data_IF_189618484449
#
_entry.id   IF_189618484449
#
_cell.length_a   1.000
_cell.length_b   1.000
_cell.length_c   1.000
_cell.angle_alpha   90.00
_cell.angle_beta   90.00
_cell.angle_gamma   90.00
#
_symmetry.space_group_name_H-M   'P 1'
#
loop_
_entity.id
_entity.type
_entity.pdbx_description
1 polymer ?
#
# COMPACT_ATOMS: atom_id res chain seq x y z
N UNK A 1 -3.70 0.45 19.13
CA UNK A 1 -3.54 1.62 18.45
C UNK A 1 -4.33 2.21 17.42
N UNK A 2 -4.23 3.75 17.03
CA UNK A 2 -5.27 4.37 16.09
C UNK A 2 -4.37 4.12 14.39
N UNK A 3 -5.67 3.64 13.94
CA UNK A 3 -5.26 3.64 12.38
C UNK A 3 -5.81 5.05 11.69
N UNK A 4 -5.06 5.34 10.65
CA UNK A 4 -5.73 6.81 9.75
C UNK A 4 -5.73 6.37 8.45
N UNK A 5 -7.34 5.80 8.36
CA UNK A 5 -7.74 5.25 7.34
C UNK A 5 -8.75 6.64 6.00
N UNK A 6 -8.51 7.79 6.39
CA UNK A 6 -9.37 8.58 5.67
C UNK A 6 -8.11 9.41 4.23
N UNK A 7 -8.63 9.83 3.41
CA UNK A 7 -8.06 10.09 2.44
C UNK A 7 -8.58 11.61 1.72
N UNK A 8 -8.47 12.44 2.37
CA UNK A 8 -8.93 14.08 1.80
C UNK A 8 -9.83 14.04 1.16
N UNK A 9 -8.94 13.27 -0.40
CA UNK A 9 -9.86 13.72 -2.10
C UNK A 9 -10.57 12.56 -2.10
N UNK A 10 -10.54 11.60 -1.43
CA UNK A 10 -11.32 9.89 -1.67
C UNK A 10 -12.34 9.59 -0.80
N UNK A 11 -12.92 10.55 -0.12
CA UNK A 11 -13.61 10.16 1.51
C UNK A 11 -14.71 9.01 1.60
N UNK A 12 -13.97 8.29 2.60
CA UNK A 12 -15.33 7.22 2.49
C UNK A 12 -14.67 5.98 1.77
N UNK A 13 -13.36 5.98 1.38
CA UNK A 13 -12.91 4.86 0.85
C UNK A 13 -13.12 3.54 0.93
N UNK A 14 -13.50 2.62 0.55
CA UNK A 14 -13.77 0.98 0.84
C UNK A 14 -12.45 0.17 1.27
N UNK A 15 -12.01 0.61 2.18
CA UNK A 15 -10.84 -0.15 2.44
C UNK A 15 -11.13 -1.76 2.38
N UNK A 16 -10.10 -2.30 1.94
CA UNK A 16 -10.64 -4.19 1.90
C UNK A 16 -10.91 -4.31 3.60
N UNK A 17 -11.33 -4.94 3.93
CA UNK A 17 -11.85 -5.87 5.32
C UNK A 17 -10.49 -6.50 5.95
N UNK A 18 -9.65 -6.99 4.82
CA UNK A 18 -8.75 -8.04 4.96
C UNK A 18 -7.67 -6.78 5.33
N UNK A 19 -7.81 -5.95 4.88
CA UNK A 19 -6.33 -5.06 5.11
C UNK A 19 -6.59 -4.55 7.04
N UNK A 20 -7.87 -4.13 6.96
CA UNK A 20 -8.00 -3.73 8.35
C UNK A 20 -7.77 -4.60 9.24
N UNK A 21 -8.52 -5.84 9.03
CA UNK A 21 -8.10 -6.76 10.12
C UNK A 21 -6.85 -7.02 10.26
N UNK A 22 -6.00 -6.96 9.20
CA UNK A 22 -4.46 -7.06 9.20
C UNK A 22 -3.65 -6.19 10.14
N UNK A 23 -3.90 -4.49 9.69
CA UNK A 23 -3.60 -4.01 10.68
C UNK A 23 -4.22 -3.66 12.13
N UNK A 24 -5.11 -4.41 12.00
CA UNK A 24 -5.14 -3.80 13.91
C UNK A 24 -4.81 -5.58 14.43
N UNK A 25 -4.89 -6.46 13.74
CA UNK A 25 -4.49 -7.94 14.51
C UNK A 25 -3.06 -7.56 15.75
N UNK A 26 -3.18 -8.41 16.55
CA UNK A 26 -2.23 -8.85 17.85
C UNK A 26 -1.51 -9.98 17.97
N UNK A 27 -1.02 -10.09 18.01
CA UNK A 27 0.59 -9.46 18.20
C UNK A 27 1.09 -9.05 16.78
N UNK A 28 1.67 -7.78 16.35
CA UNK A 28 2.02 -7.50 14.83
C UNK A 28 2.91 -8.90 14.49
N UNK A 29 2.45 -9.12 13.00
CA UNK A 29 3.19 -9.72 11.66
C UNK A 29 4.39 -8.26 11.36
N UNK A 30 5.20 -8.67 11.52
CA UNK A 30 6.03 -7.65 10.67
C UNK A 30 6.07 -8.75 9.18
N UNK A 31 6.35 -7.76 8.49
CA UNK A 31 6.43 -7.34 7.03
C UNK A 31 7.61 -6.49 6.56
N UNK A 32 8.49 -5.93 7.21
CA UNK A 32 9.81 -5.63 7.02
C UNK A 32 10.50 -6.08 5.51
N UNK A 33 10.76 -5.67 4.31
CA UNK A 33 11.15 -3.98 4.34
C UNK A 33 9.63 -3.22 4.10
N UNK A 34 8.46 -4.09 4.01
CA UNK A 34 7.10 -3.00 3.65
C UNK A 34 6.79 -2.39 5.36
N UNK A 35 6.07 -0.97 5.26
CA UNK A 35 5.78 -0.54 6.39
C UNK A 35 4.32 0.29 5.77
N UNK A 36 3.25 -0.50 6.65
CA UNK A 36 1.94 0.11 6.73
C UNK A 36 1.79 1.30 6.73
N UNK A 37 1.37 2.20 6.04
CA UNK A 37 1.27 3.59 5.67
C UNK A 37 -0.03 4.41 6.82
N UNK A 38 -0.76 3.37 6.88
CA UNK A 38 -2.02 3.67 8.09
C UNK A 38 -1.47 3.60 9.65
N UNK A 39 -0.45 3.59 10.38
CA UNK A 39 0.18 3.37 11.21
C UNK A 39 0.64 5.24 11.95
N UNK A 40 0.56 5.59 10.90
CA UNK A 40 0.55 7.15 11.21
C UNK A 40 0.50 8.15 10.53
N UNK A 41 -0.50 9.24 11.33
CA UNK A 41 -0.99 10.31 10.90
C UNK A 41 -1.24 11.00 9.67
N UNK A 42 -1.65 11.41 8.66
CA UNK A 42 -0.99 11.97 7.32
C UNK A 42 0.04 11.10 6.02
N UNK A 43 0.00 9.87 6.83
CA UNK A 43 1.40 9.53 5.86
C UNK A 43 0.38 8.72 4.74
N UNK A 44 -1.30 8.46 4.71
CA UNK A 44 -1.64 7.77 3.16
C UNK A 44 -2.40 9.26 2.85
N UNK A 45 -3.02 10.27 3.21
CA UNK A 45 -2.84 11.30 2.23
C UNK A 45 -1.45 12.28 1.44
N UNK A 46 -0.26 11.98 2.37
CA UNK A 46 0.90 12.77 1.59
C UNK A 46 1.47 11.87 0.15
N UNK A 47 1.13 10.37 0.42
CA UNK A 47 1.97 9.78 -0.45
C UNK A 47 0.70 9.90 -1.46
N UNK A 48 -0.88 9.88 -1.15
CA UNK A 48 -2.05 10.14 -2.26
C UNK A 48 -1.78 10.97 -3.00
N UNK A 49 -1.75 12.85 -1.79
CA UNK A 49 -0.91 13.35 -3.11
C UNK A 49 0.16 13.47 -4.09
N UNK A 50 1.21 12.76 -3.70
CA UNK A 50 2.18 12.88 -4.33
C UNK A 50 2.30 11.85 -5.29
N UNK A 51 1.27 10.76 -5.41
CA UNK A 51 1.16 10.06 -6.09
C UNK A 51 0.21 10.50 -7.43
N UNK A 52 -0.74 11.31 -6.85
CA UNK A 52 -1.45 12.20 -7.63
C UNK A 52 -1.06 12.87 -9.07
N UNK A 53 0.06 13.56 -8.27
CA UNK A 53 1.01 14.83 -8.52
C UNK A 53 2.07 13.89 -10.16
N UNK A 54 2.64 12.75 -9.46
CA UNK A 54 2.75 12.16 -10.60
C UNK A 54 2.68 11.33 -11.72
N UNK A 55 1.54 11.06 -11.20
CA UNK A 55 0.67 9.99 -12.09
C UNK A 55 -0.65 10.42 -12.52
N UNK A 56 -1.69 11.92 -12.52
CA UNK A 56 -2.63 12.31 -12.53
C UNK A 56 -3.66 11.24 -13.39
N UNK A 57 -3.63 10.67 -14.27
CA UNK A 57 -4.43 9.68 -14.80
C UNK A 57 -4.88 8.39 -14.00
N UNK A 58 -4.09 7.99 -13.26
CA UNK A 58 -4.29 7.07 -11.82
C UNK A 58 -5.34 7.68 -10.77
N UNK A 59 -5.74 6.61 -9.78
CA UNK A 59 -5.92 6.84 -9.06
C UNK A 59 -5.77 5.46 -8.00
N UNK A 60 -4.52 6.09 -7.18
CA UNK A 60 -3.87 5.38 -6.03
C UNK A 60 -4.73 5.39 -5.10
N UNK A 61 -4.57 4.07 -4.39
CA UNK A 61 -4.91 4.08 -2.85
C UNK A 61 -3.84 3.75 -2.28
N UNK A 62 -2.72 4.21 -1.65
CA UNK A 62 -1.26 4.15 -1.11
C UNK A 62 -1.35 3.75 0.44
N UNK A 63 -1.19 2.03 0.48
CA UNK A 63 -1.27 1.74 1.89
C UNK A 63 -0.04 1.24 2.80
N UNK A 64 0.74 0.73 1.65
CA UNK A 64 2.73 0.41 2.37
C UNK A 64 3.41 1.09 1.70
N UNK A 65 4.78 1.47 2.18
CA UNK A 65 5.81 1.88 1.56
C UNK A 65 7.14 0.88 1.88
N UNK A 66 7.43 0.72 0.62
CA UNK A 66 8.71 -0.15 1.06
C UNK A 66 10.42 0.88 1.57
N UNK A 67 10.81 0.19 2.43
CA UNK A 67 11.63 0.84 2.75
C UNK A 67 13.13 0.90 2.30
N UNK A 68 13.43 0.08 1.38
CA UNK A 68 14.59 0.21 0.47
C UNK A 68 15.00 1.27 -0.88
N UNK A 69 13.14 1.27 -1.49
CA UNK A 69 12.92 2.32 -2.70
C UNK A 69 12.38 3.20 -2.39
N UNK A 70 11.68 3.32 -3.65
CA UNK A 70 10.38 4.55 -3.88
C UNK A 70 9.10 3.36 -4.24
N UNK A 71 8.96 1.73 -3.95
CA UNK A 71 7.85 1.59 -4.14
C UNK A 71 7.10 1.94 -3.05
N UNK A 72 5.79 2.11 -3.58
CA UNK A 72 4.63 2.16 -2.88
C UNK A 72 3.55 1.26 -3.47
N UNK A 73 2.96 0.54 -2.14
CA UNK A 73 1.98 -1.09 -2.30
C UNK A 73 0.48 0.11 -2.53
N UNK A 74 -0.17 0.38 -3.19
CA UNK A 74 -1.64 0.58 -3.59
C UNK A 74 -2.71 -0.09 -3.70
N UNK A 75 -4.20 0.14 -2.97
CA UNK A 75 -5.03 -0.28 -3.74
C UNK A 75 -5.63 0.10 -5.20
N UNK A 76 -6.20 -0.36 -6.34
CA UNK A 76 -6.83 0.29 -7.56
C UNK A 76 -7.81 1.05 -7.07
N UNK A 77 -7.78 2.21 -6.81
CA UNK A 77 -8.39 3.26 -6.00
C UNK A 77 -9.89 3.47 -7.05
N UNK A 78 -9.91 2.99 -8.23
CA UNK A 78 -11.04 3.16 -9.53
C UNK A 78 -11.89 1.86 -9.34
N UNK A 79 -11.77 0.62 -8.77
CA UNK A 79 -12.49 -0.13 -7.93
C UNK A 79 -12.65 -0.40 -5.96
N UNK A 80 -14.23 0.03 -6.19
CA UNK A 80 -14.27 0.60 -5.29
C UNK A 80 -15.52 -1.15 -4.54
N UNK A 81 -15.26 -2.29 -5.17
CA UNK A 81 -15.85 -3.49 -4.51
C UNK A 81 -15.40 -3.78 -3.11
N UNK A 82 -14.25 -3.45 -2.37
CA UNK A 82 -14.41 -3.56 -1.37
C UNK A 82 -12.69 -4.43 -1.56
N UNK A 83 -12.50 -4.83 -2.76
CA UNK A 83 -11.47 -6.02 -2.32
C UNK A 83 -11.00 -5.69 -3.99
N UNK A 84 -10.05 -4.42 -4.12
CA UNK A 84 -9.54 -4.15 -5.55
C UNK A 84 -7.99 -4.88 -5.58
N UNK A 85 -7.84 -4.84 -6.57
CA UNK A 85 -6.13 -5.42 -7.03
C UNK A 85 -5.30 -4.52 -6.21
N UNK A 86 -3.96 -4.92 -6.00
CA UNK A 86 -2.51 -4.42 -5.41
C UNK A 86 -1.71 -3.88 -6.47
N UNK A 87 -1.68 -2.93 -6.84
CA UNK A 87 -0.56 -2.30 -7.22
C UNK A 87 0.32 -1.57 -7.29
N UNK A 88 2.36 -1.98 -7.56
CA UNK A 88 3.21 -1.69 -6.31
C UNK A 88 3.57 -0.73 -7.50
N UNK A 89 3.80 0.44 -7.03
CA UNK A 89 4.14 1.95 -8.14
C UNK A 89 5.46 2.46 -7.58
N UNK A 90 6.51 2.61 -8.02
CA UNK A 90 7.92 3.22 -8.01
C UNK A 90 7.45 4.29 -8.51
N UNK A 91 7.69 5.55 -7.21
CA UNK A 91 7.13 6.79 -7.20
C UNK A 91 7.26 7.76 -8.41
N UNK A 92 8.58 7.75 -8.32
CA UNK A 92 9.68 8.48 -9.18
C UNK A 92 10.11 8.26 -10.84
N UNK A 93 9.14 6.56 -11.23
CA UNK A 93 9.69 6.18 -12.67
C UNK A 93 8.64 7.41 -13.69
N UNK A 94 8.95 7.53 -14.37
CA UNK A 94 8.49 8.00 -15.94
C UNK A 94 7.06 7.79 -15.75
N UNK A 95 6.24 8.65 -16.66
CA UNK A 95 4.66 8.39 -16.77
C UNK A 95 4.43 7.16 -17.77
N UNK A 96 4.08 5.64 -17.31
CA UNK A 96 3.73 4.53 -17.97
C UNK A 96 4.41 3.88 -17.40
N UNK A 97 5.62 3.94 -16.71
CA UNK A 97 7.01 2.93 -15.84
C UNK A 97 6.32 2.55 -15.07
N UNK A 98 5.75 3.43 -14.11
CA UNK A 98 5.75 3.09 -12.40
C UNK A 98 4.81 1.65 -11.85
N UNK A 99 4.88 1.31 -12.77
CA UNK A 99 3.93 -0.36 -12.44
C UNK A 99 4.92 -1.24 -12.14
N UNK A 100 5.55 -1.41 -11.35
CA UNK A 100 6.68 -2.72 -11.02
C UNK A 100 5.95 -3.95 -10.89
N UNK A 101 4.88 -4.08 -10.12
CA UNK A 101 3.98 -5.48 -9.92
C UNK A 101 2.66 -5.51 -9.62
N UNK A 102 2.01 -6.50 -10.41
CA UNK A 102 0.40 -6.47 -9.63
C UNK A 102 0.52 -7.60 -8.65
N UNK A 103 -0.64 -7.45 -7.57
CA UNK A 103 -1.15 -8.84 -7.17
C UNK A 103 -3.04 -8.82 -7.41
N UNK A 104 -3.30 -9.94 -7.52
CA UNK A 104 -4.96 -10.00 -7.61
C UNK A 104 -5.94 -9.26 -6.37
N UNK A 105 -5.05 -9.52 -5.54
CA UNK A 105 -5.91 -9.50 -3.83
C UNK A 105 -5.26 -8.74 -2.60
N UNK A 106 -5.46 -8.16 -1.73
CA UNK A 106 -4.61 -8.05 -0.65
C UNK A 106 -3.62 -9.22 -0.28
N UNK A 107 -4.45 -10.35 0.20
CA UNK A 107 -4.05 -11.74 0.72
C UNK A 107 -2.99 -12.01 -0.29
N UNK A 108 -2.75 -11.57 -1.20
CA UNK A 108 -1.74 -12.12 -2.53
C UNK A 108 -0.78 -11.47 -2.11
N UNK A 109 -0.67 -9.91 -1.94
CA UNK A 109 0.74 -9.07 -1.57
C UNK A 109 1.14 -9.71 -0.21
N UNK A 110 0.39 -9.65 0.60
CA UNK A 110 0.52 -9.90 2.02
C UNK A 110 1.34 -11.18 2.54
N UNK A 111 0.91 -12.01 1.35
CA UNK A 111 1.99 -13.72 1.41
C UNK A 111 3.10 -13.64 1.02
N UNK A 112 3.00 -12.57 -0.19
CA UNK A 112 4.36 -11.82 -1.17
C UNK A 112 5.33 -11.28 0.15
N UNK A 113 4.80 -10.34 0.75
CA UNK A 113 5.56 -9.20 1.75
C UNK A 113 6.10 -10.46 2.33
N UNK A 114 5.32 -11.24 3.34
CA UNK A 114 5.73 -12.11 4.59
C UNK A 114 6.90 -12.56 3.98
N UNK A 115 6.51 -13.72 2.17
CA UNK A 115 7.55 -14.92 2.47
C UNK A 115 9.80 -13.55 1.75
N UNK A 116 9.10 -12.38 1.36
CA UNK A 116 10.19 -11.69 1.15
C UNK A 116 10.54 -11.30 2.64
N UNK A 117 9.45 -11.17 3.80
CA UNK A 117 10.98 -10.90 4.85
C UNK A 117 11.26 -11.96 6.00
N UNK A 118 10.72 -12.76 5.71
CA UNK A 118 11.76 -14.35 5.33
C UNK A 118 12.83 -14.30 5.03
N UNK A 119 12.71 -13.85 3.61
CA UNK A 119 14.35 -14.10 3.00
C UNK A 119 15.23 -13.11 3.43
N UNK A 120 14.76 -11.61 3.66
CA UNK A 120 15.31 -10.23 3.73
C UNK A 120 16.09 -11.22 4.94
N UNK A 121 15.49 -11.11 6.39
CA UNK A 121 15.95 -11.37 7.55
C UNK A 121 17.41 -12.62 7.29
N UNK A 122 17.57 -13.53 6.48
CA UNK A 122 18.48 -14.36 6.25
C UNK A 122 19.72 -13.64 5.76
N UNK A 123 19.32 -12.46 5.14
CA UNK A 123 20.63 -12.01 4.27
C UNK A 123 21.69 -10.37 5.61
N UNK A 124 20.76 -10.60 6.15
CA UNK A 124 21.36 -9.77 7.94
C UNK A 124 21.78 -10.42 8.45
#
# INVERSE_FOLDING_TARGET
MNLYLDIDKLPNYPFPQRFVEFAQAEPKIDIEPWWLLVYKEGKINSWHNKLKELYPKRTLVPFAKFSANDDIACFDGEDLSGDPKILIIHAYASEGWELHNEYPRFTDWLRSATDMHAEWNQEE
#
